data_IF_493371238883
#
_entry.id   IF_493371238883
#
_cell.length_a   1.000
_cell.length_b   1.000
_cell.length_c   1.000
_cell.angle_alpha   90.00
_cell.angle_beta   90.00
_cell.angle_gamma   90.00
#
_symmetry.space_group_name_H-M   'P 1'
#
loop_
_entity.id
_entity.type
_entity.pdbx_description
1 polymer ?
#
# COMPACT_ATOMS: atom_id res chain seq x y z
N UNK A 1 -36.75 11.55 9.31
CA UNK A 1 -36.59 10.94 11.19
C UNK A 1 -35.36 9.79 10.77
N UNK A 2 -35.44 9.10 10.22
CA UNK A 2 -34.03 8.01 9.66
C UNK A 2 -32.88 8.83 9.17
N UNK A 3 -33.38 9.67 7.98
CA UNK A 3 -32.19 10.36 7.26
C UNK A 3 -31.14 11.52 8.40
N UNK A 4 -32.26 11.93 9.66
CA UNK A 4 -31.83 13.12 10.74
C UNK A 4 -30.86 12.41 11.88
N UNK A 5 -31.20 11.02 11.72
CA UNK A 5 -30.68 10.60 12.90
C UNK A 5 -29.47 10.04 12.48
N UNK A 6 -29.08 9.53 11.22
CA UNK A 6 -27.93 9.15 10.16
C UNK A 6 -27.03 10.43 9.91
N UNK A 7 -27.42 11.11 9.71
CA UNK A 7 -27.03 12.78 9.74
C UNK A 7 -25.98 13.18 11.06
N UNK A 8 -27.37 13.00 12.23
CA UNK A 8 -26.06 13.46 13.74
C UNK A 8 -25.14 11.93 13.70
N UNK A 9 -25.12 11.35 12.94
CA UNK A 9 -24.09 10.13 13.93
C UNK A 9 -22.61 10.36 13.19
N UNK A 10 -21.99 10.39 14.40
CA UNK A 10 -20.37 10.28 14.20
C UNK A 10 -19.49 9.95 12.90
N UNK A 11 -18.99 11.42 12.22
CA UNK A 11 -18.17 10.94 11.13
C UNK A 11 -17.16 9.68 10.96
N UNK A 12 -16.43 9.43 12.13
CA UNK A 12 -15.53 8.30 12.39
C UNK A 12 -16.62 6.85 12.73
N UNK A 13 -17.58 6.62 13.42
CA UNK A 13 -18.52 5.82 13.52
C UNK A 13 -19.36 5.32 12.00
N UNK A 14 -19.93 6.40 11.41
CA UNK A 14 -20.06 6.02 9.71
C UNK A 14 -19.09 5.80 8.94
N UNK A 15 -17.79 6.24 9.27
CA UNK A 15 -16.79 5.59 8.48
C UNK A 15 -16.38 4.18 8.92
N UNK A 16 -16.47 4.01 9.87
CA UNK A 16 -16.02 2.38 10.29
C UNK A 16 -17.25 1.55 9.78
N UNK A 17 -18.62 1.93 10.01
CA UNK A 17 -19.64 0.75 9.50
C UNK A 17 -19.66 0.67 7.56
N UNK A 18 -18.72 1.70 7.13
CA UNK A 18 -19.02 2.25 6.12
C UNK A 18 -17.38 0.92 5.08
N UNK A 19 -16.38 1.15 5.82
CA UNK A 19 -14.93 -0.01 5.80
C UNK A 19 -15.93 -1.49 6.26
N UNK A 20 -16.66 -1.92 7.07
CA UNK A 20 -16.97 -2.93 6.99
C UNK A 20 -17.85 -3.04 6.10
N UNK A 21 -18.48 -2.42 5.64
CA UNK A 21 -19.47 -3.12 4.87
C UNK A 21 -19.29 -3.14 2.87
N UNK A 22 -18.08 -2.26 2.52
CA UNK A 22 -17.60 -1.57 1.35
C UNK A 22 -16.09 -2.25 1.04
N UNK A 23 -15.72 -2.19 2.31
CA UNK A 23 -13.85 -3.25 2.17
C UNK A 23 -13.70 -4.17 2.37
N UNK A 24 -14.27 -5.25 3.70
CA UNK A 24 -14.40 -6.13 4.21
C UNK A 24 -14.42 -7.16 2.87
N UNK A 25 -13.38 -8.16 2.81
CA UNK A 25 -13.62 -9.13 1.80
C UNK A 25 -13.51 -8.50 0.33
N UNK A 26 -13.48 -7.30 -0.59
CA UNK A 26 -13.14 -7.12 -1.13
C UNK A 26 -12.15 -6.10 -1.91
N UNK A 27 -11.09 -6.27 -0.42
CA UNK A 27 -9.66 -5.72 -0.56
C UNK A 27 -8.78 -6.42 0.13
N UNK A 28 -7.57 -6.74 -0.47
CA UNK A 28 -6.31 -7.06 0.65
C UNK A 28 -5.90 -6.72 1.90
N UNK A 29 -5.92 -7.32 3.07
CA UNK A 29 -5.40 -6.93 4.39
C UNK A 29 -4.70 -6.19 3.87
N UNK A 30 -3.58 -6.04 3.66
CA UNK A 30 -2.21 -4.86 4.12
C UNK A 30 -3.17 -3.71 3.08
N UNK A 31 -4.29 -3.84 2.33
CA UNK A 31 -5.13 -2.54 2.24
C UNK A 31 -5.90 -1.90 3.25
N UNK A 32 -6.72 -2.83 3.90
CA UNK A 32 -7.66 -2.95 4.97
C UNK A 32 -7.06 -2.19 6.45
N UNK A 33 -5.32 -2.60 6.17
CA UNK A 33 -4.67 -1.96 7.60
C UNK A 33 -4.77 -0.27 6.87
N UNK A 34 -4.53 -0.43 6.07
CA UNK A 34 -4.88 1.60 5.87
C UNK A 34 -6.00 2.16 5.80
N UNK A 35 -7.09 1.17 6.07
CA UNK A 35 -8.38 2.26 6.65
C UNK A 35 -8.67 1.79 7.80
N UNK A 36 -7.87 0.88 8.65
CA UNK A 36 -8.26 0.74 9.96
C UNK A 36 -7.04 2.18 10.63
N UNK A 37 -6.10 2.06 10.14
CA UNK A 37 -5.07 3.56 10.40
C UNK A 37 -5.64 4.54 10.36
N UNK A 38 -6.51 5.13 8.94
CA UNK A 38 -6.88 5.95 9.11
C UNK A 38 -8.31 7.05 9.59
N UNK A 39 -9.00 5.43 10.40
CA UNK A 39 -10.38 5.09 11.32
C UNK A 39 -9.26 5.58 12.42
N UNK A 40 -8.27 4.91 13.07
CA UNK A 40 -7.66 5.25 14.28
C UNK A 40 -7.46 6.79 14.38
N UNK A 41 -7.27 7.58 13.45
CA UNK A 41 -6.46 8.97 13.14
C UNK A 41 -7.57 9.77 12.94
N UNK A 42 -8.90 9.54 12.56
CA UNK A 42 -9.80 9.64 12.36
C UNK A 42 -10.65 10.27 13.73
N UNK A 43 -10.70 9.22 14.91
CA UNK A 43 -10.41 9.29 15.61
C UNK A 43 -10.39 10.01 16.67
N UNK A 44 -9.67 10.03 16.72
CA UNK A 44 -7.72 10.80 17.37
C UNK A 44 -8.41 12.58 17.13
N UNK A 45 -8.00 12.70 15.61
CA UNK A 45 -8.60 14.18 15.12
C UNK A 45 -9.70 14.54 15.36
N UNK A 46 -10.73 14.03 14.96
CA UNK A 46 -12.20 14.59 14.95
C UNK A 46 -13.58 13.56 15.85
N UNK A 47 -13.09 13.29 17.23
CA UNK A 47 -13.94 12.39 17.59
C UNK A 47 -15.29 12.62 17.92
N UNK A 48 -15.94 13.91 18.11
CA UNK A 48 -17.18 14.67 18.14
C UNK A 48 -17.62 14.86 16.80
N UNK A 49 -17.25 14.89 16.11
CA UNK A 49 -17.29 15.32 14.36
C UNK A 49 -18.75 14.70 13.89
N UNK A 50 -19.86 15.26 14.09
CA UNK A 50 -20.84 14.75 13.02
C UNK A 50 -20.79 14.66 11.74
N UNK A 51 -21.27 13.77 11.33
CA UNK A 51 -21.38 13.53 9.48
C UNK A 51 -22.00 15.43 8.79
N UNK A 52 -22.84 15.37 9.45
CA UNK A 52 -23.50 17.04 8.79
C UNK A 52 -22.69 18.38 8.77
N UNK A 53 -21.41 18.14 9.69
CA UNK A 53 -20.88 19.09 10.41
C UNK A 53 -19.73 19.26 9.46
N UNK A 54 -19.57 18.13 8.31
CA UNK A 54 -18.49 17.92 7.32
C UNK A 54 -18.63 19.36 6.61
N UNK A 55 -18.20 20.21 6.53
CA UNK A 55 -18.27 21.37 5.62
C UNK A 55 -16.66 21.45 4.85
N UNK A 56 -16.36 22.11 3.99
CA UNK A 56 -14.87 22.05 3.78
C UNK A 56 -13.57 22.30 4.79
N UNK A 57 -14.87 23.49 5.20
CA UNK A 57 -12.93 23.98 6.16
C UNK A 57 -12.99 23.30 7.64
N UNK A 58 -14.27 22.70 7.83
CA UNK A 58 -14.24 21.37 8.55
C UNK A 58 -13.10 19.65 8.16
N UNK A 59 -12.96 19.60 7.16
CA UNK A 59 -12.82 18.82 6.27
C UNK A 59 -11.11 18.58 6.24
N UNK A 60 -10.71 20.38 5.88
CA UNK A 60 -9.75 20.60 5.49
C UNK A 60 -8.85 20.89 6.98
N UNK A 61 -9.66 21.30 7.74
CA UNK A 61 -9.08 21.14 9.38
C UNK A 61 -8.08 19.32 9.62
N UNK A 62 -9.00 19.01 9.51
CA UNK A 62 -8.64 17.37 9.67
C UNK A 62 -7.76 16.57 8.95
N UNK A 63 -7.51 16.99 7.55
CA UNK A 63 -5.98 17.42 6.48
C UNK A 63 -5.08 18.18 7.42
N UNK A 64 -5.07 19.12 7.73
CA UNK A 64 -4.26 20.36 8.43
C UNK A 64 -3.74 19.18 9.35
N UNK A 65 -4.70 18.89 10.46
CA UNK A 65 -4.08 18.22 11.95
C UNK A 65 -3.11 17.01 11.75
N UNK A 66 -4.07 16.01 10.26
CA UNK A 66 -3.05 14.86 10.13
C UNK A 66 -1.69 15.45 9.63
N UNK A 67 -1.38 16.21 9.17
CA UNK A 67 -0.33 16.88 8.47
C UNK A 67 0.29 17.55 9.40
N UNK A 68 0.25 17.83 10.38
CA UNK A 68 1.59 17.88 11.91
C UNK A 68 2.18 16.98 11.73
N UNK A 69 2.11 15.65 11.79
CA UNK A 69 2.79 14.84 12.43
C UNK A 69 3.04 13.65 10.80
N UNK A 70 2.93 14.49 9.70
CA UNK A 70 2.80 12.87 8.36
C UNK A 70 3.07 13.87 7.23
N UNK A 71 3.83 13.29 6.47
CA UNK A 71 4.48 13.57 5.28
C UNK A 71 3.49 14.09 4.15
N UNK A 72 3.59 14.62 3.31
CA UNK A 72 2.39 14.94 2.00
C UNK A 72 2.05 14.04 1.59
N UNK A 73 2.56 12.86 1.01
CA UNK A 73 2.41 12.05 0.03
C UNK A 73 1.61 11.03 1.67
N UNK A 74 1.54 10.70 2.70
CA UNK A 74 0.67 10.23 3.87
C UNK A 74 -0.10 10.71 3.93
N UNK A 75 0.01 12.04 3.86
CA UNK A 75 -1.52 13.36 3.75
C UNK A 75 -2.48 12.86 2.89
N UNK A 76 -1.64 13.05 1.45
CA UNK A 76 -2.35 12.05 -0.09
C UNK A 76 -3.54 10.88 -0.05
N UNK A 77 -2.46 10.15 0.93
CA UNK A 77 -3.08 8.75 1.54
C UNK A 77 -4.12 8.45 2.21
N UNK A 78 -4.31 9.39 3.47
CA UNK A 78 -5.19 9.33 4.42
C UNK A 78 -6.43 10.28 3.61
N UNK A 79 -6.11 11.17 2.77
CA UNK A 79 -6.98 12.09 1.88
C UNK A 79 -8.16 11.03 1.21
N UNK A 80 -7.08 10.37 0.37
CA UNK A 80 -7.59 8.84 -0.82
C UNK A 80 -8.80 8.05 -0.14
N UNK A 81 -8.42 8.21 1.24
CA UNK A 81 -8.98 6.74 2.31
C UNK A 81 -10.40 7.38 2.65
N UNK A 82 -10.24 8.44 3.25
CA UNK A 82 -11.78 9.27 3.78
C UNK A 82 -12.67 9.67 2.30
N UNK A 83 -11.83 9.78 1.27
CA UNK A 83 -12.56 10.56 0.23
C UNK A 83 -14.21 9.72 -0.46
N UNK A 84 -13.95 8.62 -0.34
CA UNK A 84 -14.79 7.52 -1.13
C UNK A 84 -15.96 7.00 -0.03
N UNK A 85 -15.68 6.85 1.15
CA UNK A 85 -17.41 6.79 2.29
C UNK A 85 -17.46 8.87 2.22
N UNK A 86 -17.38 9.68 2.50
CA UNK A 86 -17.40 11.05 2.29
C UNK A 86 -18.07 11.22 0.86
N UNK A 87 -17.77 11.19 -0.22
CA UNK A 87 -18.42 11.17 -1.79
C UNK A 87 -20.02 9.61 -1.52
N UNK A 88 -19.79 8.55 -0.56
CA UNK A 88 -20.84 7.70 -0.96
C UNK A 88 -21.90 8.73 0.40
N UNK A 89 -21.44 9.19 1.34
CA UNK A 89 -22.21 10.15 2.23
C UNK A 89 -22.86 11.60 1.91
N UNK A 90 -22.41 11.82 0.72
CA UNK A 90 -23.02 12.95 -0.20
C UNK A 90 -24.50 12.09 -1.14
N UNK A 91 -23.94 11.29 -2.28
CA UNK A 91 -24.73 10.51 -2.26
C UNK A 91 -26.26 10.41 -1.51
N UNK A 92 -25.67 9.65 -1.16
CA UNK A 92 -26.71 9.21 0.07
C UNK A 92 -27.68 10.41 1.02
N UNK A 93 -26.97 11.76 0.36
CA UNK A 93 -27.34 13.22 0.80
C UNK A 93 -27.38 13.17 2.39
N UNK A 94 -26.64 12.75 2.81
CA UNK A 94 -26.00 12.74 4.54
C UNK A 94 -25.04 14.14 4.96
N UNK A 95 -24.39 14.23 3.55
CA UNK A 95 -23.42 15.58 3.41
C UNK A 95 -24.19 16.34 2.25
N UNK A 96 -24.95 17.35 2.04
CA UNK A 96 -25.24 18.43 1.22
C UNK A 96 -24.04 18.62 0.73
N UNK A 97 -23.30 18.92 0.41
CA UNK A 97 -21.70 18.91 -0.80
C UNK A 97 -20.14 18.56 -0.50
N UNK A 98 -19.82 18.20 -1.30
CA UNK A 98 -18.63 17.36 -1.26
C UNK A 98 -17.77 18.17 -0.86
N UNK A 99 -16.73 17.81 0.71
CA UNK A 99 -16.43 18.39 1.27
C UNK A 99 -14.91 17.98 0.55
N UNK A 100 -14.55 17.47 -0.07
CA UNK A 100 -12.87 17.10 -0.23
C UNK A 100 -12.98 17.51 -1.87
N UNK A 101 -13.70 18.42 -2.15
CA UNK A 101 -13.55 19.25 -3.66
C UNK A 101 -12.57 20.04 -3.38
N UNK A 102 -10.97 20.22 -4.04
CA UNK A 102 -9.94 21.15 -4.11
C UNK A 102 -9.62 21.24 -2.64
N UNK A 103 -9.54 19.99 -1.79
CA UNK A 103 -8.45 20.10 -0.30
C UNK A 103 -7.12 20.24 -0.96
N UNK A 104 -6.65 21.02 -0.13
CA UNK A 104 -5.14 21.19 0.18
C UNK A 104 -4.17 20.28 0.68
N UNK A 105 -3.56 19.49 0.15
CA UNK A 105 -2.84 18.73 1.14
C UNK A 105 -1.39 18.82 1.42
N UNK A 106 -1.21 19.33 2.45
CA UNK A 106 -0.09 19.33 3.23
C UNK A 106 0.73 18.53 3.72
N UNK A 107 2.23 18.67 4.33
CA UNK A 107 2.59 17.76 4.82
C UNK A 107 4.13 18.39 5.52
N UNK A 108 4.65 17.56 6.59
CA UNK A 108 5.77 18.07 7.26
C UNK A 108 6.84 17.78 5.74
N UNK A 109 8.29 18.69 5.83
CA UNK A 109 9.04 18.16 4.56
C UNK A 109 9.83 16.82 5.00
N UNK A 110 9.93 16.33 3.89
CA UNK A 110 10.85 15.22 3.87
C UNK A 110 11.73 14.89 4.78
N UNK A 111 12.47 14.07 5.49
CA UNK A 111 13.62 14.04 6.05
C UNK A 111 14.42 14.00 4.53
N UNK A 112 15.89 14.19 4.55
CA UNK A 112 16.28 14.30 3.14
C UNK A 112 16.09 12.90 2.24
N UNK A 113 15.88 12.95 1.15
CA UNK A 113 15.42 11.62 0.29
C UNK A 113 16.73 11.06 0.35
N UNK A 114 16.46 10.09 0.81
CA UNK A 114 16.95 8.53 0.58
C UNK A 114 17.11 8.16 -1.04
N UNK A 115 18.44 7.86 -1.11
CA UNK A 115 18.73 7.30 -2.25
C UNK A 115 18.36 5.70 -2.30
N UNK A 116 17.20 5.79 -3.49
CA UNK A 116 16.75 4.40 -3.38
C UNK A 116 17.14 3.29 -4.28
N UNK A 117 17.78 3.69 -4.86
CA UNK A 117 18.26 2.98 -5.84
C UNK A 117 20.05 2.61 -5.60
N UNK A 118 20.56 1.87 -6.95
CA UNK A 118 22.70 1.92 -6.52
C UNK A 118 22.57 2.09 -8.46
N UNK A 119 23.65 2.37 -8.57
CA UNK A 119 23.86 2.64 -9.69
C UNK A 119 24.98 1.67 -9.97
N UNK A 120 25.16 1.41 -11.54
CA UNK A 120 25.97 0.13 -12.34
C UNK A 120 27.09 -0.30 -11.59
N UNK A 121 28.17 0.64 -11.27
CA UNK A 121 29.21 0.64 -10.43
C UNK A 121 28.79 -0.08 -8.68
N UNK A 122 28.48 0.15 -8.23
CA UNK A 122 27.36 0.47 -6.55
C UNK A 122 26.79 -1.74 -6.89
N UNK A 123 25.70 -1.73 -8.54
CA UNK A 123 25.72 -3.13 -8.41
C UNK A 123 26.64 -4.11 -8.87
N UNK A 124 27.61 -3.68 -9.73
CA UNK A 124 28.35 -5.18 -9.94
C UNK A 124 29.69 -4.99 -8.45
N UNK A 125 29.82 -3.84 -7.94
CA UNK A 125 30.54 -4.31 -6.82
C UNK A 125 29.84 -5.15 -5.44
N UNK A 126 28.39 -4.95 -5.49
CA UNK A 126 27.73 -5.80 -4.41
C UNK A 126 27.72 -7.08 -4.95
N UNK A 127 27.66 -7.38 -6.45
CA UNK A 127 27.35 -8.85 -7.45
C UNK A 127 28.83 -9.47 -7.01
N UNK A 128 29.86 -8.72 -6.96
CA UNK A 128 30.75 -9.39 -6.56
C UNK A 128 31.47 -9.39 -5.09
N UNK A 129 30.78 -8.79 -4.32
CA UNK A 129 30.95 -9.49 -2.74
C UNK A 129 29.75 -10.24 -2.29
N UNK A 130 28.90 -11.18 -3.04
CA UNK A 130 28.28 -12.11 -2.89
C UNK A 130 28.91 -13.38 -2.81
N UNK A 131 29.01 -14.21 -1.66
CA UNK A 131 29.20 -15.64 -1.52
C UNK A 131 28.40 -16.66 -1.77
N UNK A 132 28.42 -17.27 -2.68
CA UNK A 132 27.93 -18.04 -3.09
C UNK A 132 28.03 -19.45 -3.22
N UNK A 133 27.68 -20.07 -2.41
CA UNK A 133 27.99 -21.24 -1.66
C UNK A 133 26.90 -22.66 -1.97
N UNK A 134 27.00 -23.62 -2.41
CA UNK A 134 25.83 -24.71 -2.33
C UNK A 134 24.68 -24.42 -1.43
N UNK A 135 24.63 -23.83 -0.79
CA UNK A 135 23.58 -24.02 0.44
C UNK A 135 22.58 -22.67 -0.04
N UNK A 136 21.69 -22.65 -0.29
CA UNK A 136 20.84 -21.46 -0.14
C UNK A 136 20.69 -20.53 0.88
N UNK A 137 21.28 -19.51 0.29
CA UNK A 137 21.57 -17.86 1.43
C UNK A 137 20.39 -16.53 0.40
N UNK A 138 21.14 -15.44 1.49
CA UNK A 138 20.77 -14.31 1.61
C UNK A 138 21.24 -13.81 -0.04
N UNK A 139 22.53 -14.23 -0.05
CA UNK A 139 23.72 -13.71 -1.37
C UNK A 139 22.97 -14.31 -2.61
N UNK A 140 22.40 -15.34 -2.70
CA UNK A 140 21.51 -15.92 -4.01
C UNK A 140 19.95 -15.62 -4.05
N UNK A 141 20.09 -15.01 -3.12
CA UNK A 141 18.46 -13.99 -3.33
C UNK A 141 18.65 -12.60 -3.50
N UNK A 142 19.78 -11.92 -3.33
CA UNK A 142 20.05 -10.68 -4.03
C UNK A 142 20.53 -10.91 -5.29
N UNK A 143 21.25 -11.60 -5.91
CA UNK A 143 21.87 -12.15 -7.27
C UNK A 143 20.67 -12.39 -7.91
N UNK A 144 19.67 -13.20 -6.97
CA UNK A 144 18.58 -13.24 -8.26
C UNK A 144 17.24 -12.16 -8.54
N UNK A 145 17.53 -10.98 -7.76
CA UNK A 145 16.67 -10.02 -7.77
C UNK A 145 17.60 -8.81 -8.55
N UNK A 146 18.43 -9.11 -8.80
CA UNK A 146 19.70 -8.29 -9.40
C UNK A 146 19.72 -8.76 -10.97
N UNK A 147 19.53 -9.77 -11.27
CA UNK A 147 19.63 -10.50 -12.47
C UNK A 147 18.31 -9.77 -13.36
N UNK A 148 17.19 -10.64 -12.32
CA UNK A 148 16.36 -10.96 -12.71
C UNK A 148 14.52 -9.18 -12.73
N UNK A 149 15.38 -9.00 -11.66
CA UNK A 149 14.54 -7.40 -11.50
C UNK A 149 13.20 -7.89 -10.55
N UNK A 150 13.09 -9.07 -9.77
CA UNK A 150 11.92 -9.62 -9.12
C UNK A 150 11.56 -8.72 -7.84
N UNK A 151 10.59 -8.44 -7.54
CA UNK A 151 10.23 -7.92 -6.84
C UNK A 151 10.85 -8.56 -5.19
N UNK A 152 11.24 -8.12 -4.40
CA UNK A 152 11.40 -8.67 -3.06
C UNK A 152 10.54 -9.94 -2.61
N UNK A 153 9.27 -9.60 -2.42
CA UNK A 153 7.92 -10.90 -2.53
C UNK A 153 7.91 -11.75 -3.33
N UNK A 154 8.46 -11.73 -4.87
CA UNK A 154 8.08 -12.56 -5.31
C UNK A 154 9.50 -13.27 -6.16
N UNK A 155 10.75 -12.80 -5.61
CA UNK A 155 12.10 -13.23 -5.48
C UNK A 155 11.87 -14.51 -4.14
N UNK A 156 11.36 -13.98 -2.84
CA UNK A 156 11.22 -14.85 -1.80
C UNK A 156 10.30 -16.20 -2.13
N UNK A 157 9.02 -16.21 -2.83
CA UNK A 157 8.50 -16.59 -3.88
C UNK A 157 8.78 -18.30 -4.73
N UNK A 158 9.97 -17.84 -5.26
CA UNK A 158 10.29 -18.81 -5.79
C UNK A 158 11.10 -19.91 -5.67
N UNK A 159 10.51 -21.29 -6.11
CA UNK A 159 10.90 -22.86 -6.30
C UNK A 159 11.31 -23.22 -6.74
N UNK A 160 12.31 -24.14 -7.05
CA UNK A 160 13.37 -24.85 -8.08
C UNK A 160 11.79 -25.13 -9.18
N UNK A 161 10.58 -25.45 -9.38
CA UNK A 161 9.90 -25.76 -9.81
C UNK A 161 9.22 -24.49 -10.76
N UNK A 162 9.46 -23.11 -11.04
CA UNK A 162 9.58 -22.13 -11.50
C UNK A 162 10.94 -21.78 -12.37
N UNK A 163 11.65 -22.61 -12.45
CA UNK A 163 12.89 -22.69 -13.50
C UNK A 163 12.50 -23.84 -14.35
N UNK A 164 12.90 -23.02 -15.54
CA UNK A 164 12.89 -23.91 -16.70
C UNK A 164 14.39 -23.66 -17.37
N UNK A 165 15.12 -25.02 -16.81
CA UNK A 165 16.90 -24.88 -16.80
C UNK A 165 17.11 -24.68 -18.62
N UNK A 166 16.40 -25.96 -19.12
CA UNK A 166 16.46 -25.80 -20.52
C UNK A 166 16.51 -24.85 -21.59
N UNK A 167 15.00 -24.28 -20.84
CA UNK A 167 15.17 -22.54 -22.29
C UNK A 167 15.85 -21.39 -21.00
N UNK A 168 16.11 -21.77 -19.89
CA UNK A 168 16.60 -20.71 -19.14
C UNK A 168 15.60 -19.58 -18.67
N UNK A 169 14.94 -20.03 -18.51
CA UNK A 169 13.72 -19.04 -17.75
C UNK A 169 13.48 -19.14 -16.28
N UNK A 170 12.93 -18.54 -16.14
CA UNK A 170 11.93 -18.18 -14.95
C UNK A 170 10.76 -17.61 -14.64
N UNK A 171 9.61 -18.29 -13.84
CA UNK A 171 8.22 -17.83 -13.90
C UNK A 171 8.09 -17.40 -12.61
N UNK A 172 7.15 -15.98 -13.47
CA UNK A 172 7.12 -15.02 -11.55
C UNK A 172 5.75 -15.74 -11.83
N UNK A 173 5.02 -16.30 -11.16
CA UNK A 173 4.13 -16.43 -11.00
C UNK A 173 2.71 -16.34 -9.48
N UNK A 174 3.90 -16.36 -8.44
CA UNK A 174 3.37 -15.92 -6.97
C UNK A 174 4.25 -15.06 -6.25
N UNK A 175 3.95 -14.69 -5.28
CA UNK A 175 4.65 -13.97 -4.05
C UNK A 175 4.53 -14.53 -2.44
N UNK A 176 5.55 -14.42 -1.71
CA UNK A 176 5.74 -14.53 -0.51
C UNK A 176 4.99 -13.48 0.44
N UNK A 177 4.10 -14.36 1.42
CA UNK A 177 3.40 -13.37 2.25
C UNK A 177 4.27 -12.79 3.47
N UNK A 178 5.44 -12.19 3.64
CA UNK A 178 6.13 -11.82 4.57
C UNK A 178 6.06 -10.57 5.54
N UNK A 179 5.19 -10.40 5.50
CA UNK A 179 4.24 -9.37 6.58
C UNK A 179 2.94 -10.14 7.13
N UNK A 180 2.41 -10.87 6.41
CA UNK A 180 1.41 -11.68 7.43
C UNK A 180 1.62 -12.74 8.07
N UNK A 181 0.91 -14.21 8.09
CA UNK A 181 1.24 -15.30 8.21
C UNK A 181 2.07 -16.10 7.62
N UNK A 182 2.88 -15.93 6.80
CA UNK A 182 3.82 -16.72 5.55
C UNK A 182 2.88 -17.01 4.87
N UNK A 183 3.46 -17.56 3.51
CA UNK A 183 2.57 -18.61 2.87
C UNK A 183 3.02 -17.68 1.36
N UNK A 184 2.53 -18.80 0.49
CA UNK A 184 2.08 -18.57 -0.83
C UNK A 184 0.90 -17.59 -1.35
N UNK A 185 1.22 -16.41 -2.30
CA UNK A 185 0.29 -15.72 -2.53
C UNK A 185 -0.20 -15.69 -3.80
N UNK A 186 -0.83 -14.90 -4.44
CA UNK A 186 -1.14 -14.36 -6.09
C UNK A 186 -0.13 -13.08 -6.01
N UNK A 187 0.10 -13.18 -7.80
CA UNK A 187 0.90 -11.63 -7.55
C UNK A 187 -0.24 -10.37 -7.41
N UNK A 188 0.30 -9.35 -7.61
CA UNK A 188 -0.38 -8.02 -7.45
C UNK A 188 -1.53 -7.86 -8.32
N UNK A 189 -0.96 -8.27 -9.75
CA UNK A 189 -2.03 -8.12 -10.95
C UNK A 189 -1.72 -8.92 -11.60
N UNK A 190 -2.64 -9.63 -12.70
CA UNK A 190 -2.66 -10.49 -13.35
C UNK A 190 -1.23 -9.98 -14.79
N UNK A 191 -1.00 -8.68 -15.14
CA UNK A 191 -0.01 -8.54 -15.59
C UNK A 191 1.69 -8.56 -15.08
N UNK A 192 1.79 -9.11 -13.68
CA UNK A 192 2.74 -9.29 -13.26
C UNK A 192 3.43 -10.73 -12.99
N UNK A 193 2.42 -11.23 -13.39
CA UNK A 193 3.01 -12.84 -14.25
C UNK A 193 3.73 -12.64 -15.35
N UNK A 194 4.68 -13.32 -15.25
CA UNK A 194 5.38 -13.18 -16.42
C UNK A 194 6.91 -14.16 -16.52
N UNK A 195 7.42 -14.26 -17.66
CA UNK A 195 8.33 -14.99 -17.48
C UNK A 195 9.70 -14.59 -17.70
N UNK A 196 10.80 -14.68 -17.49
CA UNK A 196 12.45 -14.24 -17.01
C UNK A 196 12.98 -14.47 -17.88
N UNK A 197 13.98 -14.42 -18.90
CA UNK A 197 14.87 -15.17 -19.72
C UNK A 197 15.99 -14.86 -18.43
N UNK A 198 16.74 -15.86 -18.40
CA UNK A 198 17.97 -15.48 -17.28
C UNK A 198 19.03 -15.55 -17.90
N UNK A 199 20.29 -15.32 -17.73
CA UNK A 199 21.73 -15.88 -18.37
C UNK A 199 22.46 -16.74 -17.94
N UNK A 200 22.80 -17.58 -18.68
CA UNK A 200 23.97 -18.32 -18.22
C UNK A 200 24.85 -18.27 -17.01
N UNK A 201 25.23 -17.39 -16.79
CA UNK A 201 25.69 -17.14 -14.98
C UNK A 201 25.05 -17.21 -14.07
N UNK A 202 23.44 -17.24 -14.63
CA UNK A 202 22.68 -17.48 -13.06
C UNK A 202 21.99 -19.09 -13.29
N UNK A 203 22.17 -19.67 -14.28
CA UNK A 203 21.29 -20.86 -14.88
C UNK A 203 22.62 -22.05 -14.00
N UNK A 204 24.55 -21.32 -14.11
CA UNK A 204 25.31 -22.82 -13.82
C UNK A 204 25.21 -22.93 -12.11
#
# INVERSE_FOLDING_TARGET
MLKEVQRNELFCAYYAKWIQVYKKGAIREVTMDKYRMAHQWLEKIAPTLKIYELSRITYQQILNDYALSHERQTTMDFHHQLKGAILDAVDEGLIDRDPTRKAIIKGKVPAAKKIKYINQYELHTLLNSLKLASTVSWDWLLLLIAKTGARFSEALAVTPQDFDFTRQTLSISKTWDYKGNGGFMPTKNKSSVRKIQLDWQTVI
#
